data_IF_489769391494
#
_entry.id   IF_489769391494
#
_cell.length_a   1.000
_cell.length_b   1.000
_cell.length_c   1.000
_cell.angle_alpha   90.00
_cell.angle_beta   90.00
_cell.angle_gamma   90.00
#
_symmetry.space_group_name_H-M   'P 1'
#
loop_
_entity.id
_entity.type
_entity.pdbx_description
1 polymer ?
#
# COMPACT_ATOMS: atom_id res chain seq x y z
N UNK A 1 -10.06 -8.12 6.90
CA UNK A 1 -9.89 -7.23 8.05
C UNK A 1 -11.20 -5.95 8.00
N UNK A 2 -11.30 -5.68 9.03
CA UNK A 2 -12.36 -4.47 9.30
C UNK A 2 -11.78 -2.73 9.43
N UNK A 3 -12.63 -2.10 8.79
CA UNK A 3 -12.52 -0.77 9.44
C UNK A 3 -12.80 -0.55 10.33
N UNK A 4 -11.97 0.97 11.07
CA UNK A 4 -12.95 1.41 12.42
C UNK A 4 -13.92 1.56 12.39
N UNK A 5 -14.60 2.07 11.49
CA UNK A 5 -16.14 2.02 11.22
C UNK A 5 -16.84 0.74 11.52
N UNK A 6 -16.25 -0.55 11.62
CA UNK A 6 -16.49 -1.91 11.36
C UNK A 6 -17.07 -2.46 9.93
N UNK A 7 -16.97 -1.65 9.03
CA UNK A 7 -17.17 -2.08 7.50
C UNK A 7 -15.84 -3.42 7.12
N UNK A 8 -16.20 -4.30 6.63
CA UNK A 8 -15.29 -5.14 6.25
C UNK A 8 -14.51 -4.56 4.71
N UNK A 9 -13.71 -4.90 4.98
CA UNK A 9 -13.00 -4.50 3.37
C UNK A 9 -12.88 -5.65 2.66
N UNK A 10 -13.78 -5.08 1.32
CA UNK A 10 -13.79 -5.89 0.25
C UNK A 10 -12.49 -6.05 -0.60
N UNK A 11 -11.52 -5.41 -0.69
CA UNK A 11 -10.28 -5.99 -0.95
C UNK A 11 -9.50 -6.75 0.06
N UNK A 12 -8.78 -8.24 -0.21
CA UNK A 12 -8.44 -9.11 0.39
C UNK A 12 -6.77 -8.67 0.82
N UNK A 13 -6.07 -8.82 1.79
CA UNK A 13 -5.00 -7.74 2.39
C UNK A 13 -4.11 -8.59 3.07
N UNK A 14 -3.00 -8.99 2.55
CA UNK A 14 -1.48 -9.18 3.00
C UNK A 14 -0.37 -8.21 3.05
N UNK A 15 0.95 -9.02 4.00
CA UNK A 15 1.90 -7.86 4.04
C UNK A 15 3.05 -8.64 4.07
N UNK A 16 4.10 -8.48 4.49
CA UNK A 16 5.58 -8.66 4.20
C UNK A 16 6.69 -7.67 4.52
N UNK A 17 7.77 -8.16 5.49
CA UNK A 17 8.36 -7.27 5.91
C UNK A 17 8.71 -7.04 7.65
N UNK A 18 9.33 -6.25 8.12
CA UNK A 18 9.27 -5.91 9.15
C UNK A 18 8.68 -5.20 10.24
N UNK A 19 7.49 -4.60 9.23
CA UNK A 19 5.78 -4.30 9.41
C UNK A 19 4.95 -5.05 8.60
N UNK A 20 3.90 -4.58 9.43
CA UNK A 20 2.48 -5.17 8.15
C UNK A 20 1.63 -3.93 8.68
N UNK A 21 0.76 -3.21 7.81
CA UNK A 21 -0.28 -2.77 7.87
C UNK A 21 -1.46 -3.10 8.32
N UNK A 22 -2.08 -2.62 9.22
CA UNK A 22 -3.26 -3.31 9.89
C UNK A 22 -4.68 -2.34 10.31
N UNK A 23 -6.16 -3.22 10.12
CA UNK A 23 -7.27 -2.07 10.68
C UNK A 23 -7.94 -3.31 11.26
N UNK A 24 -8.33 -2.62 12.34
CA UNK A 24 -9.40 -2.89 12.99
C UNK A 24 -10.05 -1.64 13.62
N UNK A 25 -10.91 -2.35 14.31
CA UNK A 25 -12.16 -1.05 15.66
C UNK A 25 -10.98 -0.04 15.92
N UNK A 26 -9.54 -0.47 16.74
CA UNK A 26 -9.21 0.72 17.15
C UNK A 26 -8.14 1.34 16.06
N UNK A 27 -8.05 0.91 15.05
CA UNK A 27 -7.87 2.21 14.04
C UNK A 27 -6.59 1.32 12.76
N UNK A 28 -6.40 2.26 12.33
CA UNK A 28 -5.26 1.81 11.40
C UNK A 28 -3.42 2.14 11.71
N UNK A 29 -2.99 1.21 11.85
CA UNK A 29 -1.36 1.06 12.57
C UNK A 29 -0.46 -0.30 11.78
N UNK A 30 0.93 0.00 12.00
CA UNK A 30 1.84 -0.92 11.48
C UNK A 30 2.07 -1.91 12.59
N UNK A 31 2.02 -2.98 13.04
CA UNK A 31 2.51 -3.98 13.70
C UNK A 31 3.63 -4.57 13.27
N UNK A 32 4.15 -5.44 13.94
CA UNK A 32 5.50 -6.44 13.79
C UNK A 32 4.94 -8.12 13.80
N UNK A 33 3.72 -8.02 14.13
CA UNK A 33 3.12 -9.53 14.44
C UNK A 33 1.47 -9.50 13.07
N UNK A 34 1.06 -10.29 13.02
CA UNK A 34 0.17 -10.38 11.92
C UNK A 34 -1.23 -11.54 12.42
N UNK A 35 -2.20 -10.37 12.83
CA UNK A 35 -3.10 -10.34 13.99
C UNK A 35 -3.95 -11.96 13.59
N UNK A 36 -3.90 -11.82 12.51
CA UNK A 36 -4.38 -13.63 12.11
C UNK A 36 -3.70 -14.79 12.92
N UNK A 37 -2.20 -14.90 12.37
CA UNK A 37 -2.08 -15.87 12.86
C UNK A 37 -0.83 -16.00 14.01
N UNK A 38 -0.66 -15.07 14.73
CA UNK A 38 -0.04 -14.45 15.95
C UNK A 38 1.69 -14.83 15.93
N UNK A 39 1.71 -14.70 14.39
CA UNK A 39 3.10 -14.71 14.02
C UNK A 39 4.12 -13.37 13.58
N UNK A 40 5.34 -13.25 13.37
CA UNK A 40 5.92 -12.25 12.69
C UNK A 40 5.23 -12.48 11.22
N UNK A 41 5.58 -11.11 10.40
CA UNK A 41 4.99 -10.94 9.35
C UNK A 41 6.12 -12.08 8.26
N UNK A 42 5.72 -12.69 6.80
CA UNK A 42 6.97 -13.13 6.48
C UNK A 42 7.84 -12.02 5.84
N UNK A 43 9.28 -12.62 5.92
CA UNK A 43 10.13 -11.86 5.09
C UNK A 43 10.37 -11.20 4.10
N UNK A 44 10.34 -9.81 3.82
CA UNK A 44 9.97 -9.33 2.59
C UNK A 44 11.21 -10.11 1.26
N UNK A 45 10.30 -10.66 0.31
CA UNK A 45 11.30 -11.44 -0.69
C UNK A 45 12.48 -10.20 -1.03
N UNK A 46 13.38 -10.83 -1.85
CA UNK A 46 14.44 -9.63 -2.30
C UNK A 46 13.69 -9.31 -3.54
N UNK A 47 13.17 -9.89 -4.27
CA UNK A 47 12.87 -9.33 -5.52
C UNK A 47 11.88 -7.79 -5.16
N UNK A 48 10.99 -8.03 -3.85
CA UNK A 48 10.18 -6.86 -4.30
C UNK A 48 11.14 -5.95 -3.64
N UNK A 49 11.92 -5.90 -2.71
CA UNK A 49 12.74 -4.60 -1.73
C UNK A 49 13.90 -4.30 -3.23
N UNK A 50 14.24 -5.05 -3.85
CA UNK A 50 15.35 -4.44 -5.01
C UNK A 50 14.70 -3.97 -6.25
N UNK A 51 13.09 -4.30 -6.59
CA UNK A 51 12.01 -3.69 -7.53
C UNK A 51 11.68 -2.25 -6.63
N UNK A 52 11.51 -2.14 -5.76
CA UNK A 52 10.74 -1.20 -5.10
C UNK A 52 12.14 0.37 -4.77
N UNK A 53 13.38 -0.42 -4.33
CA UNK A 53 14.39 0.44 -4.47
C UNK A 53 15.05 0.94 -5.82
N UNK A 54 14.56 0.43 -6.81
CA UNK A 54 15.27 0.75 -8.18
C UNK A 54 14.03 2.07 -8.71
N UNK A 55 12.90 1.38 -8.41
CA UNK A 55 11.93 2.56 -8.41
C UNK A 55 11.78 3.51 -8.32
N UNK A 56 11.95 3.58 -6.85
CA UNK A 56 12.58 4.88 -6.32
C UNK A 56 13.45 5.66 -6.42
N UNK A 57 14.80 4.95 -6.46
CA UNK A 57 15.64 5.78 -7.24
C UNK A 57 15.41 6.41 -8.50
N UNK A 58 14.44 5.69 -9.20
CA UNK A 58 14.38 6.37 -10.81
C UNK A 58 13.18 7.33 -10.52
N UNK A 59 12.63 7.56 -9.53
CA UNK A 59 11.66 9.07 -9.49
C UNK A 59 12.19 10.22 -8.56
N UNK A 60 13.28 9.49 -8.02
CA UNK A 60 14.25 10.57 -7.40
C UNK A 60 13.91 10.62 -5.86
N UNK A 61 14.12 9.42 -5.47
CA UNK A 61 14.15 8.76 -3.97
C UNK A 61 15.20 7.95 -4.03
N UNK A 62 16.66 8.28 -4.13
CA UNK A 62 17.37 7.33 -3.68
C UNK A 62 17.74 7.40 -2.25
N UNK A 63 17.61 6.14 -1.86
CA UNK A 63 18.09 5.58 -0.60
C UNK A 63 16.61 4.82 0.01
N UNK A 64 15.97 4.48 -0.75
CA UNK A 64 14.74 4.22 -0.11
C UNK A 64 14.62 2.96 0.47
N UNK A 65 14.64 2.65 1.91
CA UNK A 65 14.89 1.49 2.36
C UNK A 65 13.58 0.71 2.81
N UNK A 66 12.57 0.45 2.24
CA UNK A 66 11.18 -0.77 2.65
C UNK A 66 11.22 -0.91 4.17
N UNK A 67 11.22 -0.61 4.96
CA UNK A 67 10.25 -2.14 5.89
C UNK A 67 8.97 -2.49 5.94
N UNK A 68 8.37 -2.16 5.17
CA UNK A 68 6.85 -2.75 5.53
C UNK A 68 6.62 -2.72 3.34
N UNK A 69 6.05 -4.19 3.38
CA UNK A 69 4.61 -4.21 2.15
C UNK A 69 3.41 -4.63 2.34
N UNK A 70 2.45 -3.61 1.79
CA UNK A 70 1.30 -3.81 1.69
C UNK A 70 0.92 -4.61 0.28
N UNK A 71 0.28 -6.15 0.36
CA UNK A 71 -0.49 -6.84 -0.85
C UNK A 71 -1.87 -6.29 -0.94
N UNK A 72 -2.09 -6.06 -1.96
CA UNK A 72 -3.99 -5.73 -2.25
C UNK A 72 -3.98 -6.55 -3.23
N UNK A 73 -5.18 -8.00 -2.81
CA UNK A 73 -5.79 -8.85 -3.84
C UNK A 73 -6.71 -7.97 -4.48
N UNK A 74 -7.21 -7.27 -5.45
CA UNK A 74 -8.37 -7.07 -5.88
C UNK A 74 -9.00 -8.17 -6.66
N UNK A 75 -10.64 -8.41 -6.88
CA UNK A 75 -11.28 -9.07 -7.35
C UNK A 75 -12.51 -8.59 -8.07
N UNK A 76 -12.70 -8.65 -9.39
CA UNK A 76 -13.95 -7.85 -9.87
C UNK A 76 -15.08 -7.68 -8.88
N UNK A 77 -15.15 -6.10 -9.22
CA UNK A 77 -16.33 -5.23 -8.06
C UNK A 77 -15.57 -4.80 -7.06
N UNK A 78 -14.16 -5.16 -6.50
CA UNK A 78 -13.66 -5.18 -5.44
C UNK A 78 -13.39 -3.43 -5.92
N UNK A 79 -13.15 -2.59 -4.31
CA UNK A 79 -12.72 -1.17 -4.66
C UNK A 79 -12.06 -0.77 -3.26
N UNK A 80 -11.05 0.19 -3.25
CA UNK A 80 -10.54 1.20 -2.60
C UNK A 80 -11.22 2.15 -2.82
N UNK A 81 -11.61 3.16 -1.67
CA UNK A 81 -12.07 4.56 -1.23
C UNK A 81 -10.99 5.49 -1.27
N UNK A 82 -11.15 6.80 -2.30
CA UNK A 82 -9.94 7.32 -1.78
C UNK A 82 -9.47 8.12 0.01
N UNK A 83 -8.51 7.89 0.12
CA UNK A 83 -7.63 7.38 1.29
C UNK A 83 -6.79 8.23 0.80
N UNK A 84 -5.69 8.74 2.49
CA UNK A 84 -4.16 9.22 2.24
C UNK A 84 -3.39 7.91 3.12
N UNK A 85 -2.24 7.26 2.79
CA UNK A 85 -1.50 7.17 3.03
C UNK A 85 -0.88 7.87 4.19
N UNK A 86 -1.33 8.02 5.94
CA UNK A 86 -1.25 8.43 6.82
C UNK A 86 -0.11 8.14 8.28
N UNK A 87 0.02 6.74 7.77
CA UNK A 87 0.22 5.74 9.32
C UNK A 87 1.55 5.53 9.24
N UNK A 88 2.56 5.99 8.04
CA UNK A 88 4.19 6.10 8.65
C UNK A 88 4.67 7.15 9.26
N UNK A 89 5.93 6.72 9.72
CA UNK A 89 6.67 7.63 11.06
C UNK A 89 7.15 8.58 9.83
N UNK A 90 7.89 8.30 9.10
CA UNK A 90 8.58 9.40 8.50
C UNK A 90 8.07 9.39 7.00
N UNK A 91 7.59 10.95 6.69
CA UNK A 91 6.92 11.11 5.00
C UNK A 91 8.03 11.66 4.19
N UNK A 92 9.09 11.37 4.46
CA UNK A 92 10.23 11.88 3.69
C UNK A 92 10.69 10.27 2.78
N UNK A 93 9.91 9.01 3.33
CA UNK A 93 10.22 7.58 2.34
C UNK A 93 8.61 7.97 1.62
N UNK A 94 8.93 7.88 0.31
CA UNK A 94 8.23 8.33 -0.55
C UNK A 94 7.19 6.40 -0.34
N UNK A 95 6.04 6.20 -0.97
CA UNK A 95 5.36 5.14 -1.55
C UNK A 95 5.50 4.55 -2.59
N UNK A 96 5.97 3.51 -3.25
CA UNK A 96 5.46 3.18 -3.98
C UNK A 96 4.93 2.12 -4.65
N UNK A 97 4.13 1.83 -5.42
CA UNK A 97 3.09 0.90 -5.45
C UNK A 97 3.19 0.46 -7.09
N UNK A 98 3.33 -1.17 -7.14
CA UNK A 98 3.27 -1.97 -8.21
C UNK A 98 1.49 -2.13 -8.71
N UNK A 99 1.62 -2.47 -9.93
CA UNK A 99 0.37 -2.63 -10.34
C UNK A 99 0.57 -4.47 -11.16
N UNK A 100 0.08 -5.04 -10.86
CA UNK A 100 0.14 -6.85 -11.33
C UNK A 100 -1.53 -7.37 -11.74
N UNK A 101 -1.54 -7.53 -13.15
CA UNK A 101 -2.28 -8.54 -13.64
C UNK A 101 -3.75 -7.89 -14.26
N UNK A 102 -5.12 -7.66 -13.86
CA UNK A 102 -5.83 -7.19 -14.47
C UNK A 102 -5.70 -5.23 -14.04
N UNK A 103 -6.21 -4.75 -15.51
CA UNK A 103 -5.92 -2.89 -15.09
C UNK A 103 -7.32 -2.55 -14.18
N UNK A 104 -7.11 -1.54 -13.88
CA UNK A 104 -7.51 -0.43 -12.64
C UNK A 104 -7.76 0.62 -12.76
N UNK A 105 -8.13 1.40 -13.04
CA UNK A 105 -8.45 3.08 -12.55
C UNK A 105 -8.19 3.44 -10.98
N UNK A 106 -6.70 3.83 -10.94
CA UNK A 106 -6.24 4.77 -9.95
C UNK A 106 -6.68 6.23 -9.86
N UNK A 107 -7.39 6.65 -8.68
CA UNK A 107 -7.48 8.17 -8.54
C UNK A 107 -6.96 8.99 -7.68
N UNK A 108 -5.66 9.73 -8.34
CA UNK A 108 -4.90 10.48 -7.43
C UNK A 108 -5.39 11.83 -7.09
N UNK A 109 -5.65 12.45 -6.18
CA UNK A 109 -6.07 13.34 -5.53
C UNK A 109 -5.41 14.79 -4.93
N UNK A 110 -5.36 15.60 -4.33
CA UNK A 110 -4.81 16.56 -3.87
C UNK A 110 -4.61 16.24 -2.15
N UNK A 111 -4.42 17.64 -1.43
CA UNK A 111 -4.53 17.42 -0.45
C UNK A 111 -5.23 17.07 0.62
N UNK A 112 -6.52 17.82 0.25
CA UNK A 112 -8.26 18.05 0.49
C UNK A 112 -8.75 17.11 -0.33
N UNK A 113 -10.13 16.00 0.78
CA UNK A 113 -11.49 14.75 -0.35
C UNK A 113 -11.64 15.51 -1.03
N UNK A 114 -11.94 17.17 -1.11
CA UNK A 114 -12.90 17.70 -2.36
C UNK A 114 -11.75 18.23 -3.72
N UNK A 115 -10.49 18.07 -3.15
CA UNK A 115 -9.41 18.24 -4.76
C UNK A 115 -9.84 17.58 -5.69
N UNK A 116 -9.97 17.63 -6.65
CA UNK A 116 -10.31 17.40 -8.26
C UNK A 116 -9.55 16.12 -8.39
N UNK A 117 -9.73 14.50 -8.11
CA UNK A 117 -9.32 13.18 -8.71
C UNK A 117 -8.35 13.21 -10.08
N UNK A 118 -7.77 12.97 -10.10
CA UNK A 118 -7.19 12.76 -11.51
C UNK A 118 -7.12 11.11 -11.54
N UNK A 119 -8.01 10.47 -12.64
CA UNK A 119 -8.14 8.81 -13.28
C UNK A 119 -7.03 8.09 -14.00
N UNK A 120 -5.97 7.87 -13.21
CA UNK A 120 -4.56 7.12 -14.32
C UNK A 120 -5.37 5.77 -14.31
N UNK A 121 -5.42 5.10 -15.54
CA UNK A 121 -5.30 3.60 -15.94
C UNK A 121 -3.80 3.06 -15.45
N UNK A 122 -3.96 1.97 -14.52
CA UNK A 122 -3.20 1.43 -14.35
C UNK A 122 -3.08 0.20 -14.91
N UNK A 123 -2.01 -0.79 -15.83
CA UNK A 123 -1.97 -2.24 -16.01
C UNK A 123 -0.81 -2.55 -15.30
N UNK A 124 -0.80 -3.88 -16.04
CA UNK A 124 -0.06 -4.66 -15.22
C UNK A 124 1.59 -4.73 -15.86
N UNK A 125 2.19 -4.40 -14.30
CA UNK A 125 3.85 -3.83 -14.49
C UNK A 125 4.21 -2.65 -14.22
N UNK A 126 3.02 -2.01 -14.41
CA UNK A 126 3.36 -0.14 -13.93
C UNK A 126 3.41 0.11 -12.55
N UNK A 127 4.23 1.25 -12.38
CA UNK A 127 5.02 1.42 -11.14
C UNK A 127 4.37 3.03 -11.04
N UNK A 128 3.97 3.35 -9.31
CA UNK A 128 3.65 4.48 -9.22
C UNK A 128 4.56 5.11 -8.11
N UNK A 129 5.24 6.06 -8.29
CA UNK A 129 6.10 6.73 -7.19
C UNK A 129 5.58 7.84 -6.86
N UNK A 130 4.87 8.35 -5.37
CA UNK A 130 4.82 9.36 -4.78
C UNK A 130 5.25 9.41 -3.35
N UNK A 131 5.55 10.73 -2.81
CA UNK A 131 6.17 11.03 -1.80
C UNK A 131 6.29 13.03 -1.55
#
# INVERSE_FOLDING_TARGET
MQTPGGHTMSVSLSGCGCYGWVSDRRGYRYTTTDPLTDKPWPVMPDIFRDLAIRAAARAGYPGFAPDACLINCYRPGTKMGLHQDKNERDFCAPIVSVSLGVPANFQFGGRQRTDKAQKIPLAHGDVVVWG
#
